data_IF_288917542618
#
_entry.id   IF_288917542618
#
_cell.length_a   1.000
_cell.length_b   1.000
_cell.length_c   1.000
_cell.angle_alpha   90.00
_cell.angle_beta   90.00
_cell.angle_gamma   90.00
#
_symmetry.space_group_name_H-M   'P 1'
#
loop_
_entity.id
_entity.type
_entity.pdbx_description
1 polymer ?
#
# COMPACT_ATOMS: atom_id res chain seq x y z
N UNK A 1 3.06 4.95 -3.00
CA UNK A 1 2.05 4.08 -3.32
C UNK A 1 2.62 2.72 -3.44
N UNK A 2 3.50 2.10 -4.22
CA UNK A 2 4.00 0.89 -4.65
C UNK A 2 3.86 0.01 -3.64
N UNK A 3 4.52 0.17 -2.30
CA UNK A 3 4.31 -0.45 -1.01
C UNK A 3 2.76 -0.91 -0.09
N UNK A 4 1.88 -0.04 -0.36
CA UNK A 4 0.50 -0.78 -0.34
C UNK A 4 -0.14 -1.36 -1.30
N UNK A 5 -0.16 -1.61 -2.56
CA UNK A 5 -0.06 -2.61 -3.53
C UNK A 5 0.83 -3.70 -3.25
N UNK A 6 2.03 -3.62 -3.34
CA UNK A 6 2.56 -4.85 -3.26
C UNK A 6 3.10 -5.59 -1.68
N UNK A 7 2.48 -4.93 -0.90
CA UNK A 7 1.85 -5.67 0.51
C UNK A 7 0.85 -4.69 0.90
N UNK A 8 -0.63 -5.77 0.40
CA UNK A 8 -1.83 -5.08 1.07
C UNK A 8 -1.84 -5.37 2.53
N UNK A 9 -1.90 -6.64 2.93
CA UNK A 9 -1.85 -7.18 4.25
C UNK A 9 -1.30 -6.16 4.97
N UNK A 10 0.05 -5.58 5.23
CA UNK A 10 0.21 -4.10 5.69
C UNK A 10 -0.51 -3.29 6.26
N UNK A 11 -0.99 -3.41 7.49
CA UNK A 11 -1.64 -2.11 8.19
C UNK A 11 -0.84 -0.84 7.82
N UNK A 12 -1.80 0.12 8.48
CA UNK A 12 -0.62 1.80 8.16
C UNK A 12 0.56 1.62 9.80
N UNK A 13 0.22 0.73 10.49
CA UNK A 13 1.61 0.26 11.47
C UNK A 13 2.80 -0.03 10.88
N UNK A 14 2.21 -1.23 10.24
CA UNK A 14 3.85 -2.00 9.78
C UNK A 14 4.26 -1.21 8.86
N UNK A 15 3.12 -0.42 7.68
CA UNK A 15 3.82 0.37 6.43
C UNK A 15 4.39 2.01 7.21
N UNK A 16 4.45 2.21 7.91
CA UNK A 16 5.32 3.06 8.98
C UNK A 16 6.43 3.03 9.31
N UNK A 17 6.44 1.70 9.91
CA UNK A 17 7.49 1.27 10.32
C UNK A 17 8.52 0.77 9.57
N UNK A 18 7.71 0.33 8.32
CA UNK A 18 8.98 -0.27 7.03
C UNK A 18 9.55 1.02 6.67
N UNK A 19 8.26 1.90 6.33
CA UNK A 19 9.04 3.45 5.64
C UNK A 19 10.38 4.01 6.43
N UNK A 20 9.89 4.21 7.48
CA UNK A 20 11.17 4.59 8.50
C UNK A 20 12.27 3.76 8.57
N UNK A 21 12.43 2.27 8.25
CA UNK A 21 13.40 1.30 7.74
C UNK A 21 13.73 2.17 6.52
N UNK A 22 13.01 2.96 5.68
CA UNK A 22 13.55 3.36 4.49
C UNK A 22 13.95 4.45 4.46
N UNK A 23 14.39 5.58 5.70
CA UNK A 23 14.67 6.46 6.10
C UNK A 23 13.76 7.94 5.99
N UNK A 24 12.10 7.05 5.46
CA UNK A 24 11.13 7.84 5.48
C UNK A 24 10.25 7.95 6.47
N UNK A 25 10.16 9.01 7.32
CA UNK A 25 9.37 9.37 8.66
C UNK A 25 7.85 9.40 8.11
N UNK A 26 6.91 8.81 8.26
CA UNK A 26 5.34 9.57 7.84
C UNK A 26 4.64 8.36 9.05
N UNK A 27 3.83 9.42 10.21
CA UNK A 27 2.95 8.61 10.66
C UNK A 27 1.89 7.71 10.52
N UNK A 28 1.49 6.87 11.53
CA UNK A 28 0.49 5.94 10.83
C UNK A 28 -1.06 6.45 10.18
N UNK A 29 -1.47 7.70 10.95
CA UNK A 29 -2.46 8.64 10.70
C UNK A 29 -2.22 9.29 9.03
N UNK A 30 -0.82 9.56 9.26
CA UNK A 30 -0.50 10.30 7.96
C UNK A 30 -0.34 8.79 6.52
N UNK A 31 0.11 7.81 6.58
CA UNK A 31 -0.09 6.65 5.54
C UNK A 31 -1.37 6.34 5.60
N UNK A 32 -2.41 6.58 6.80
CA UNK A 32 -3.71 6.78 5.85
C UNK A 32 -4.51 7.52 5.36
N UNK A 33 -3.69 8.99 5.59
CA UNK A 33 -4.29 9.76 5.06
C UNK A 33 -3.77 9.94 3.35
N UNK A 34 -2.65 9.53 3.00
CA UNK A 34 -2.10 8.86 1.84
C UNK A 34 -2.80 8.07 0.86
N UNK A 35 -3.48 7.11 1.54
CA UNK A 35 -4.14 5.81 0.87
C UNK A 35 -5.85 6.26 0.68
N UNK A 36 -5.84 7.20 1.91
CA UNK A 36 -7.55 7.81 1.45
C UNK A 36 -7.15 8.77 -0.11
N UNK A 37 -6.46 9.17 -0.32
CA UNK A 37 -6.29 10.52 -1.38
C UNK A 37 -6.28 9.48 -2.77
N UNK A 38 -5.76 8.37 -2.62
CA UNK A 38 -5.62 7.22 -3.75
C UNK A 38 -6.41 6.41 -3.80
N UNK A 39 -7.54 6.48 -2.69
CA UNK A 39 -8.73 5.73 -3.22
C UNK A 39 -7.78 4.40 -2.53
N UNK A 40 -6.80 3.72 -1.93
CA UNK A 40 -6.52 2.63 -0.80
C UNK A 40 -6.56 2.29 -0.07
N UNK A 41 -7.73 2.91 0.86
CA UNK A 41 -7.85 3.08 1.97
C UNK A 41 -8.35 1.65 2.96
N UNK A 42 -9.00 0.72 1.93
CA UNK A 42 -9.27 -0.56 2.73
C UNK A 42 -8.55 -1.80 1.79
N UNK A 43 -8.48 -2.78 3.03
CA UNK A 43 -7.80 -3.87 2.26
C UNK A 43 -8.56 -4.24 0.75
N UNK A 44 -9.33 -4.44 0.36
CA UNK A 44 -10.20 -5.12 -0.66
C UNK A 44 -9.48 -4.04 -1.86
N UNK A 45 -9.79 -2.80 -1.24
CA UNK A 45 -8.96 -2.07 -2.64
C UNK A 45 -7.97 -1.96 -2.85
N UNK A 46 -6.48 -2.43 -1.78
CA UNK A 46 -5.70 -2.48 -2.33
C UNK A 46 -5.28 -3.94 -3.00
N UNK A 47 -6.19 -4.61 -2.30
CA UNK A 47 -6.13 -6.03 -3.31
C UNK A 47 -6.36 -5.39 -4.98
N UNK A 48 -7.54 -5.33 -4.65
CA UNK A 48 -7.83 -4.64 -6.43
C UNK A 48 -6.63 -4.29 -7.28
N UNK A 49 -6.10 -3.32 -6.60
CA UNK A 49 -4.67 -2.28 -7.07
C UNK A 49 -3.94 -3.21 -7.48
N UNK A 50 -3.51 -4.25 -6.98
CA UNK A 50 -2.89 -5.27 -6.97
C UNK A 50 -3.17 -6.36 -8.19
N UNK A 51 -4.17 -6.75 -8.29
CA UNK A 51 -5.43 -7.70 -9.13
C UNK A 51 -4.65 -6.96 -10.61
N UNK A 52 -4.94 -5.22 -10.56
CA UNK A 52 -5.00 -4.41 -11.69
C UNK A 52 -3.34 -4.20 -12.09
N UNK A 53 -2.15 -4.48 -11.15
CA UNK A 53 -0.81 -4.37 -11.22
C UNK A 53 -0.41 -5.52 -11.97
N UNK A 54 -0.94 -6.73 -11.77
CA UNK A 54 -0.68 -8.33 -12.10
C UNK A 54 -1.26 -8.56 -13.57
N UNK A 55 -2.41 -8.04 -13.55
CA UNK A 55 -3.16 -8.25 -14.80
C UNK A 55 -2.20 -7.27 -15.87
N UNK A 56 -1.79 -6.36 -15.58
CA UNK A 56 -0.64 -5.20 -16.50
C UNK A 56 0.10 -5.58 -16.84
N UNK A 57 1.09 -6.48 -15.45
CA UNK A 57 2.24 -7.05 -16.05
C UNK A 57 2.16 -8.55 -17.08
N UNK A 58 1.40 -9.11 -16.86
CA UNK A 58 0.86 -9.98 -17.76
C UNK A 58 1.33 -11.15 -16.90
N UNK A 59 1.64 -11.31 -15.42
CA UNK A 59 2.19 -12.07 -14.47
C UNK A 59 1.05 -13.43 -14.48
N UNK A 60 0.76 -14.22 -15.28
CA UNK A 60 0.34 -15.28 -14.63
C UNK A 60 0.90 -15.91 -13.52
N UNK A 61 0.39 -16.52 -12.51
CA UNK A 61 0.73 -17.21 -11.59
C UNK A 61 0.78 -18.31 -11.68
#
# INVERSE_FOLDING_TARGET
MQYAIDYPAHGQARTSNQLRKQGIFVSWSGVRSIWLRHGLACFKKRLCALEEKIAKEGITL
#
